data_IF_503491262898
#
_entry.id   IF_503491262898
#
_cell.length_a   1.000
_cell.length_b   1.000
_cell.length_c   1.000
_cell.angle_alpha   90.00
_cell.angle_beta   90.00
_cell.angle_gamma   90.00
#
_symmetry.space_group_name_H-M   'P 1'
#
loop_
_entity.id
_entity.type
_entity.pdbx_description
1 polymer ?
#
# COMPACT_ATOMS: atom_id res chain seq x y z
N UNK A 1 -10.09 22.76 -122.07
CA UNK A 1 -11.29 22.51 -122.76
C UNK A 1 -12.35 21.54 -122.25
N UNK A 2 -13.45 21.66 -121.97
CA UNK A 2 -14.79 20.43 -122.79
C UNK A 2 -14.66 19.59 -121.39
N UNK A 3 -15.83 19.21 -120.64
CA UNK A 3 -16.87 18.22 -120.82
C UNK A 3 -16.75 17.12 -120.33
N UNK A 4 -17.21 16.03 -119.65
CA UNK A 4 -18.66 15.88 -119.24
C UNK A 4 -18.84 15.37 -117.91
N UNK A 5 -19.93 16.10 -116.75
CA UNK A 5 -21.06 15.55 -117.11
C UNK A 5 -21.83 14.35 -116.50
N UNK A 6 -22.09 13.85 -115.28
CA UNK A 6 -23.56 13.22 -114.64
C UNK A 6 -24.02 11.74 -115.13
N UNK A 7 -24.98 11.08 -114.09
CA UNK A 7 -25.56 11.48 -113.18
C UNK A 7 -25.68 10.09 -112.80
N UNK A 8 -26.45 9.56 -111.64
CA UNK A 8 -27.35 8.82 -110.53
C UNK A 8 -28.17 9.36 -110.47
N UNK A 9 -29.22 8.86 -110.92
CA UNK A 9 -30.71 9.05 -110.72
C UNK A 9 -31.24 7.55 -109.12
N UNK A 10 -31.86 8.22 -107.95
CA UNK A 10 -32.50 7.12 -107.22
C UNK A 10 -34.09 7.74 -107.92
N UNK A 11 -34.82 6.60 -107.54
CA UNK A 11 -36.56 7.48 -107.46
C UNK A 11 -36.91 6.64 -105.92
N UNK A 12 -37.81 7.74 -105.00
CA UNK A 12 -39.01 8.04 -104.11
C UNK A 12 -39.25 7.19 -103.79
N UNK A 13 -39.10 7.33 -102.12
CA UNK A 13 -40.04 6.62 -100.55
C UNK A 13 -40.46 8.25 -100.43
N UNK A 14 -41.73 8.13 -100.79
CA UNK A 14 -42.24 9.34 -100.30
C UNK A 14 -44.17 9.16 -100.00
N UNK A 15 -44.55 8.01 -99.35
CA UNK A 15 -45.88 7.97 -98.79
C UNK A 15 -46.33 7.86 -97.20
N UNK A 16 -45.22 6.76 -96.94
CA UNK A 16 -45.35 6.81 -95.35
C UNK A 16 -45.07 7.43 -94.09
N UNK A 17 -44.21 8.30 -94.73
CA UNK A 17 -44.30 9.37 -93.71
C UNK A 17 -45.20 11.17 -93.20
N UNK A 18 -45.76 10.80 -94.35
CA UNK A 18 -47.09 11.98 -94.60
C UNK A 18 -48.02 11.48 -93.53
N UNK A 19 -48.62 9.86 -93.65
CA UNK A 19 -49.80 9.27 -92.49
C UNK A 19 -49.04 9.65 -91.28
N UNK A 20 -48.31 9.57 -90.86
CA UNK A 20 -47.64 9.76 -89.47
C UNK A 20 -47.84 11.21 -88.86
N UNK A 21 -47.72 12.21 -89.43
CA UNK A 21 -47.70 13.41 -89.37
C UNK A 21 -49.71 13.36 -89.03
N UNK A 22 -49.94 12.97 -90.10
CA UNK A 22 -51.74 13.40 -90.26
C UNK A 22 -52.08 12.61 -89.04
N UNK A 23 -51.68 11.46 -88.30
CA UNK A 23 -52.30 11.02 -87.31
C UNK A 23 -52.08 11.75 -86.21
N UNK A 24 -50.59 12.36 -85.85
CA UNK A 24 -50.30 13.01 -84.59
C UNK A 24 -50.65 14.14 -84.58
N UNK A 25 -50.78 15.10 -86.15
CA UNK A 25 -51.78 16.18 -86.31
C UNK A 25 -53.70 16.02 -85.72
N UNK A 26 -53.89 14.97 -86.00
CA UNK A 26 -55.52 14.16 -85.51
C UNK A 26 -55.30 13.90 -84.33
N UNK A 27 -54.15 13.55 -83.48
CA UNK A 27 -54.60 13.09 -82.08
C UNK A 27 -54.40 14.73 -81.39
N UNK A 28 -53.44 15.82 -82.22
CA UNK A 28 -53.26 17.17 -81.30
C UNK A 28 -54.65 17.96 -81.57
N UNK A 29 -55.59 17.41 -82.90
CA UNK A 29 -56.80 18.22 -82.27
C UNK A 29 -58.14 17.59 -81.82
N UNK A 30 -57.85 16.39 -82.03
CA UNK A 30 -58.79 15.84 -80.89
C UNK A 30 -57.95 16.13 -79.20
N UNK A 31 -57.48 16.05 -79.06
CA UNK A 31 -56.96 17.44 -77.56
C UNK A 31 -57.47 18.59 -77.72
N UNK A 32 -56.91 19.10 -78.84
CA UNK A 32 -57.45 20.23 -78.39
C UNK A 32 -59.27 20.53 -78.52
N UNK A 33 -59.62 19.73 -79.23
CA UNK A 33 -61.10 19.89 -79.14
C UNK A 33 -61.90 19.33 -77.55
N UNK A 34 -60.86 17.96 -77.16
CA UNK A 34 -61.51 17.58 -76.02
C UNK A 34 -61.06 18.99 -75.01
N UNK A 35 -60.38 20.05 -74.75
CA UNK A 35 -59.95 20.74 -74.12
C UNK A 35 -60.71 22.19 -74.44
N UNK A 36 -61.18 22.78 -75.77
CA UNK A 36 -62.22 23.20 -75.97
C UNK A 36 -63.60 22.95 -75.28
N UNK A 37 -64.24 21.81 -75.60
CA UNK A 37 -65.13 20.76 -75.20
C UNK A 37 -65.55 21.08 -73.44
N UNK A 38 -64.20 20.71 -73.06
CA UNK A 38 -64.42 21.18 -71.58
C UNK A 38 -64.33 22.67 -70.75
N UNK A 39 -63.60 23.65 -72.05
CA UNK A 39 -64.52 25.11 -71.37
C UNK A 39 -65.47 25.59 -71.87
N UNK A 40 -66.19 24.91 -72.90
CA UNK A 40 -67.64 25.23 -73.60
C UNK A 40 -68.66 24.94 -72.69
N UNK A 41 -68.07 23.44 -71.74
CA UNK A 41 -68.79 23.07 -70.93
C UNK A 41 -69.20 23.83 -69.62
N UNK A 42 -68.23 24.81 -69.45
CA UNK A 42 -68.33 25.79 -68.31
C UNK A 42 -69.15 27.16 -68.65
N UNK A 43 -69.36 27.40 -70.07
CA UNK A 43 -69.93 28.56 -70.17
C UNK A 43 -71.69 28.39 -70.84
N UNK A 44 -72.02 26.88 -70.82
CA UNK A 44 -73.32 26.70 -71.17
C UNK A 44 -74.00 25.31 -70.91
N UNK A 45 -74.24 25.22 -69.38
CA UNK A 45 -74.38 24.34 -68.61
C UNK A 45 -75.81 23.93 -69.28
N UNK A 46 -76.73 24.06 -69.74
CA UNK A 46 -77.97 23.48 -70.27
C UNK A 46 -78.29 22.50 -71.32
N UNK A 47 -76.72 22.71 -72.40
CA UNK A 47 -76.55 21.67 -72.99
C UNK A 47 -76.19 20.09 -72.76
N UNK A 48 -76.99 19.26 -72.93
CA UNK A 48 -77.09 17.78 -72.15
C UNK A 48 -76.21 16.96 -73.04
N UNK A 49 -75.18 17.25 -73.75
CA UNK A 49 -74.69 16.43 -74.66
C UNK A 49 -73.20 15.74 -74.04
N UNK A 50 -72.91 16.90 -73.14
CA UNK A 50 -71.33 17.10 -72.78
C UNK A 50 -71.16 16.23 -71.30
N UNK A 51 -72.33 14.99 -70.91
CA UNK A 51 -71.70 14.32 -70.01
C UNK A 51 -70.41 13.38 -70.19
N UNK A 52 -70.25 12.50 -71.17
CA UNK A 52 -69.41 11.80 -72.08
C UNK A 52 -67.80 11.73 -70.82
N UNK A 53 -67.51 13.32 -71.60
CA UNK A 53 -66.33 13.56 -70.98
C UNK A 53 -65.48 13.53 -69.08
N UNK A 54 -66.49 13.75 -68.76
CA UNK A 54 -66.32 14.09 -67.28
C UNK A 54 -66.57 12.91 -66.30
N UNK A 55 -67.19 11.29 -67.03
CA UNK A 55 -67.09 10.39 -66.29
C UNK A 55 -66.13 10.07 -66.53
N UNK A 56 -65.05 10.20 -67.52
CA UNK A 56 -63.48 9.77 -67.90
C UNK A 56 -62.79 9.86 -66.86
N UNK A 57 -62.71 11.55 -67.01
CA UNK A 57 -62.04 12.25 -65.76
C UNK A 57 -62.12 11.91 -64.60
N UNK A 58 -63.07 11.18 -63.95
CA UNK A 58 -63.78 11.22 -62.64
C UNK A 58 -63.10 9.64 -62.22
N UNK A 59 -63.04 8.79 -63.31
CA UNK A 59 -62.32 7.65 -63.04
C UNK A 59 -60.96 7.22 -63.06
N UNK A 60 -60.61 8.10 -63.60
CA UNK A 60 -58.78 8.05 -64.09
C UNK A 60 -58.21 8.95 -62.12
N UNK A 61 -58.72 9.45 -61.98
CA UNK A 61 -58.49 10.69 -61.14
C UNK A 61 -58.46 10.08 -59.39
N UNK A 62 -60.06 9.46 -59.55
CA UNK A 62 -59.98 9.15 -57.87
C UNK A 62 -59.05 7.67 -57.44
N UNK A 63 -58.42 7.19 -57.99
CA UNK A 63 -57.52 6.09 -57.42
C UNK A 63 -56.10 6.60 -57.04
N UNK A 64 -56.08 7.62 -57.63
CA UNK A 64 -54.50 7.94 -57.69
C UNK A 64 -54.13 9.20 -56.17
N UNK A 65 -55.43 9.89 -55.93
CA UNK A 65 -55.90 10.61 -54.52
C UNK A 65 -55.62 9.68 -53.53
N UNK A 66 -56.09 8.10 -53.29
CA UNK A 66 -56.02 7.18 -52.21
C UNK A 66 -54.55 6.87 -52.19
N UNK A 67 -53.94 6.82 -53.18
CA UNK A 67 -52.61 5.99 -52.76
C UNK A 67 -51.43 7.06 -52.44
N UNK A 68 -51.69 8.29 -52.57
CA UNK A 68 -50.72 9.38 -52.18
C UNK A 68 -50.91 9.31 -50.68
N UNK A 69 -52.28 9.32 -50.24
CA UNK A 69 -52.44 9.47 -48.88
C UNK A 69 -51.87 8.45 -47.63
N UNK A 70 -51.81 7.50 -48.36
CA UNK A 70 -51.40 6.21 -47.65
C UNK A 70 -49.23 6.36 -47.47
N UNK A 71 -49.08 6.61 -48.81
CA UNK A 71 -47.67 6.11 -48.63
C UNK A 71 -46.54 7.78 -48.16
N UNK A 72 -47.94 9.14 -47.90
CA UNK A 72 -47.10 9.76 -47.06
C UNK A 72 -47.07 9.74 -45.89
N UNK A 73 -47.76 9.17 -45.18
CA UNK A 73 -48.35 8.33 -43.67
C UNK A 73 -47.30 7.48 -43.69
N UNK A 74 -47.04 6.56 -44.43
CA UNK A 74 -45.89 5.83 -43.87
C UNK A 74 -44.31 6.19 -44.14
N UNK A 75 -44.38 7.61 -44.55
CA UNK A 75 -42.91 8.13 -44.56
C UNK A 75 -42.55 8.90 -43.38
N UNK A 76 -43.82 9.68 -43.01
CA UNK A 76 -44.17 10.20 -41.92
C UNK A 76 -43.62 9.44 -41.17
N UNK A 77 -44.21 8.73 -40.49
CA UNK A 77 -44.20 7.61 -39.60
C UNK A 77 -42.79 6.73 -39.35
N UNK A 78 -42.55 6.49 -40.36
CA UNK A 78 -41.06 6.10 -40.01
C UNK A 78 -39.81 7.44 -40.00
N UNK A 79 -40.14 8.59 -40.79
CA UNK A 79 -39.53 9.78 -39.98
C UNK A 79 -39.49 10.07 -38.33
N UNK A 80 -40.78 9.89 -37.94
CA UNK A 80 -40.53 10.08 -36.97
C UNK A 80 -40.39 9.45 -35.85
N UNK A 81 -40.01 7.61 -36.14
CA UNK A 81 -39.49 6.71 -35.42
C UNK A 81 -38.12 6.47 -35.27
N UNK A 82 -37.78 7.02 -36.77
CA UNK A 82 -36.26 7.33 -36.59
C UNK A 82 -35.78 8.76 -35.84
N UNK A 83 -36.52 9.68 -35.64
CA UNK A 83 -35.92 11.45 -35.08
C UNK A 83 -36.35 10.39 -33.06
N UNK A 84 -37.32 9.68 -32.82
CA UNK A 84 -37.81 9.48 -31.80
C UNK A 84 -36.62 8.56 -31.51
N UNK A 85 -35.78 7.40 -32.06
CA UNK A 85 -34.70 6.77 -31.62
C UNK A 85 -33.33 7.71 -31.68
N UNK A 86 -32.97 9.00 -31.99
CA UNK A 86 -32.38 8.98 -32.53
C UNK A 86 -31.89 10.11 -30.96
N UNK A 87 -33.01 11.15 -30.59
CA UNK A 87 -33.63 11.31 -29.43
C UNK A 87 -33.19 10.46 -28.17
N UNK A 88 -33.43 9.62 -28.00
CA UNK A 88 -33.24 8.37 -26.92
C UNK A 88 -31.80 8.29 -26.79
N UNK A 89 -30.85 7.81 -27.70
CA UNK A 89 -29.65 7.54 -27.86
C UNK A 89 -28.81 9.03 -27.33
N UNK A 90 -29.22 9.78 -28.03
CA UNK A 90 -28.77 11.09 -27.38
C UNK A 90 -29.16 11.33 -25.65
N UNK A 91 -30.25 11.33 -25.62
CA UNK A 91 -30.77 11.66 -23.78
C UNK A 91 -30.19 10.70 -23.16
N UNK A 92 -29.98 9.49 -23.79
CA UNK A 92 -28.86 8.26 -22.80
C UNK A 92 -27.86 8.90 -22.81
N UNK A 93 -27.29 9.15 -24.27
CA UNK A 93 -25.40 9.40 -24.06
C UNK A 93 -25.18 10.75 -23.27
N UNK A 94 -25.98 11.48 -23.05
CA UNK A 94 -26.00 12.65 -22.28
C UNK A 94 -26.25 12.69 -20.98
N UNK A 95 -27.17 11.29 -20.50
CA UNK A 95 -27.75 11.05 -19.17
C UNK A 95 -26.06 10.05 -19.00
N UNK A 96 -25.55 9.68 -19.19
CA UNK A 96 -24.16 8.79 -19.13
C UNK A 96 -23.36 9.93 -18.89
N UNK A 97 -22.88 10.93 -19.88
CA UNK A 97 -21.95 12.44 -19.47
C UNK A 97 -22.32 12.79 -17.85
N UNK A 98 -23.46 13.23 -17.72
CA UNK A 98 -23.92 13.63 -16.45
C UNK A 98 -23.51 12.43 -15.15
N UNK A 99 -23.96 11.47 -15.42
CA UNK A 99 -23.64 10.19 -14.34
C UNK A 99 -22.12 10.09 -13.88
N UNK A 100 -21.45 9.87 -15.16
CA UNK A 100 -19.82 9.70 -14.99
C UNK A 100 -19.76 10.89 -14.30
N UNK A 101 -19.94 12.40 -14.57
CA UNK A 101 -19.61 13.71 -14.26
C UNK A 101 -19.75 13.92 -12.33
N UNK A 102 -20.87 12.94 -12.09
CA UNK A 102 -21.33 13.07 -10.56
C UNK A 102 -20.28 12.04 -10.10
N UNK A 103 -20.10 11.08 -11.09
CA UNK A 103 -19.40 9.91 -9.73
C UNK A 103 -17.68 10.45 -9.88
N UNK A 104 -16.99 11.16 -11.00
CA UNK A 104 -15.63 12.13 -10.58
C UNK A 104 -16.12 12.80 -9.37
N UNK A 105 -17.22 14.11 -9.39
CA UNK A 105 -16.89 14.39 -8.54
C UNK A 105 -17.22 13.85 -6.87
N UNK A 106 -18.19 12.88 -7.02
CA UNK A 106 -18.23 12.62 -5.48
C UNK A 106 -16.84 11.73 -4.97
N UNK A 107 -15.98 10.99 -6.57
CA UNK A 107 -14.63 10.25 -6.01
C UNK A 107 -13.87 11.42 -5.29
N UNK A 108 -13.74 12.38 -6.33
CA UNK A 108 -12.85 13.94 -5.44
C UNK A 108 -13.22 14.09 -4.64
N UNK A 109 -15.04 14.58 -4.06
CA UNK A 109 -15.11 14.83 -2.93
C UNK A 109 -14.65 13.88 -1.38
N UNK A 110 -14.25 12.53 -2.27
CA UNK A 110 -14.15 11.64 -0.61
C UNK A 110 -12.61 11.59 -0.39
N UNK A 111 -11.80 11.70 -2.02
CA UNK A 111 -10.30 11.75 -1.71
C UNK A 111 -10.27 13.12 -1.18
N UNK A 112 -10.92 13.84 -0.83
CA UNK A 112 -10.51 15.56 -0.23
C UNK A 112 -11.10 15.24 1.02
N UNK A 113 -11.93 14.83 1.73
CA UNK A 113 -12.80 14.23 2.98
C UNK A 113 -11.19 13.25 3.36
N UNK A 114 -10.70 12.19 2.56
CA UNK A 114 -9.98 11.52 3.28
C UNK A 114 -8.74 11.90 3.66
N UNK A 115 -8.37 12.62 2.70
CA UNK A 115 -6.88 13.95 2.94
C UNK A 115 -7.26 14.59 4.49
N UNK A 116 -8.19 15.62 4.54
CA UNK A 116 -8.59 16.01 6.09
C UNK A 116 -8.27 15.16 6.46
N UNK A 117 -9.48 14.26 6.98
CA UNK A 117 -9.03 13.25 8.07
C UNK A 117 -7.80 12.62 8.32
N UNK A 118 -7.06 12.48 7.73
CA UNK A 118 -5.91 11.79 7.82
C UNK A 118 -4.97 12.63 7.97
N UNK A 119 -4.99 14.46 8.16
CA UNK A 119 -4.60 15.72 8.20
C UNK A 119 -4.77 15.66 9.42
N UNK A 120 -5.86 15.74 10.18
CA UNK A 120 -7.24 15.87 11.64
C UNK A 120 -5.84 14.93 12.33
N UNK A 121 -6.08 13.67 12.00
CA UNK A 121 -5.37 12.04 12.52
C UNK A 121 -4.38 12.51 13.62
N UNK A 122 -3.29 12.94 12.47
CA UNK A 122 -2.14 13.39 12.65
C UNK A 122 -2.03 14.84 13.79
N UNK A 123 -2.70 15.87 13.67
CA UNK A 123 -3.04 17.12 14.68
C UNK A 123 -3.03 16.22 15.34
N UNK A 124 -4.33 15.22 15.90
CA UNK A 124 -4.49 14.84 16.99
C UNK A 124 -3.55 14.25 17.80
N UNK A 125 -3.07 13.02 17.40
CA UNK A 125 -1.35 12.60 17.34
C UNK A 125 -0.45 13.79 17.86
N UNK A 126 -0.40 14.25 17.38
CA UNK A 126 0.86 16.00 17.62
C UNK A 126 0.41 16.77 18.63
N UNK A 127 -0.82 16.67 19.29
CA UNK A 127 -1.51 17.55 19.92
C UNK A 127 -1.45 16.78 21.59
N UNK A 128 -1.82 15.02 21.25
CA UNK A 128 -1.24 14.48 22.88
C UNK A 128 0.16 14.32 22.93
N UNK A 129 0.75 14.25 22.26
CA UNK A 129 2.61 14.15 22.41
C UNK A 129 2.68 15.64 22.04
N UNK A 130 2.35 16.64 22.89
CA UNK A 130 3.02 17.53 22.44
C UNK A 130 4.93 18.11 23.10
N UNK A 131 5.01 16.62 24.10
CA UNK A 131 6.29 16.56 24.56
C UNK A 131 7.45 15.90 23.58
N UNK A 132 6.89 15.73 22.63
CA UNK A 132 7.70 14.58 21.16
C UNK A 132 8.21 15.88 20.03
N UNK A 133 7.02 17.19 20.04
CA UNK A 133 7.64 18.10 19.27
C UNK A 133 7.63 17.40 17.56
N UNK A 134 6.33 16.76 17.26
CA UNK A 134 5.99 16.23 15.83
C UNK A 134 6.02 17.06 14.92
N UNK A 135 6.87 17.34 13.71
CA UNK A 135 6.98 18.10 12.20
C UNK A 135 5.80 17.15 11.73
N UNK A 136 5.05 17.64 11.02
CA UNK A 136 3.94 16.79 9.91
C UNK A 136 4.95 17.40 8.63
N UNK A 137 5.07 16.02 7.86
CA UNK A 137 5.68 16.02 6.51
C UNK A 137 5.07 15.23 5.75
N UNK A 138 5.05 15.47 4.12
CA UNK A 138 4.21 14.51 3.34
C UNK A 138 5.51 13.66 2.66
N UNK A 139 5.13 12.54 1.89
CA UNK A 139 5.71 11.66 1.99
C UNK A 139 5.91 12.13 0.00
N UNK A 140 7.40 12.36 -0.47
CA UNK A 140 6.89 12.65 -2.15
C UNK A 140 7.66 11.99 -2.90
N UNK A 141 8.05 10.44 -1.62
CA UNK A 141 9.00 9.77 -2.75
C UNK A 141 9.23 8.21 -2.10
N UNK A 142 8.69 7.06 -2.58
CA UNK A 142 9.28 5.86 -2.40
C UNK A 142 10.21 4.88 -2.64
N UNK A 143 11.14 4.66 -2.05
CA UNK A 143 11.80 3.36 -3.04
C UNK A 143 11.89 2.06 -1.84
N UNK A 144 10.90 1.25 -2.48
CA UNK A 144 10.43 0.12 -2.55
C UNK A 144 10.79 -1.39 -2.85
N UNK A 145 11.68 -2.43 -2.21
CA UNK A 145 12.41 -3.79 -2.99
C UNK A 145 12.32 -4.70 -2.01
N UNK A 146 12.35 -5.73 -2.43
CA UNK A 146 12.38 -7.21 -1.19
C UNK A 146 12.74 -6.68 0.31
N UNK A 147 14.22 -5.93 0.07
CA UNK A 147 15.08 -5.96 1.46
C UNK A 147 14.96 -4.64 1.63
N UNK A 148 14.69 -3.57 1.23
CA UNK A 148 14.69 -2.03 1.23
C UNK A 148 13.35 -1.55 1.30
N UNK A 149 13.21 -0.41 2.08
CA UNK A 149 12.39 0.45 2.32
C UNK A 149 12.34 1.80 2.80
N UNK A 150 12.19 2.61 1.73
CA UNK A 150 13.09 4.38 2.16
C UNK A 150 11.43 4.86 1.49
N UNK A 151 11.37 6.06 2.44
CA UNK A 151 10.62 7.10 1.93
C UNK A 151 11.44 8.26 2.14
N UNK A 152 10.71 9.33 0.68
CA UNK A 152 11.63 10.88 1.15
C UNK A 152 10.66 11.51 1.46
N UNK A 153 11.09 12.84 2.68
CA UNK A 153 9.62 13.49 2.93
C UNK A 153 10.08 14.49 2.61
N UNK A 154 9.10 15.69 2.47
CA UNK A 154 9.51 17.06 2.22
C UNK A 154 9.65 18.27 3.16
N UNK A 155 10.27 17.59 4.55
CA UNK A 155 11.21 18.19 5.50
C UNK A 155 12.35 17.90 5.45
N UNK A 156 13.69 19.36 6.11
CA UNK A 156 14.54 19.23 5.96
C UNK A 156 15.30 19.71 7.68
N UNK A 157 16.50 19.62 6.87
CA UNK A 157 17.36 20.59 8.60
C UNK A 157 16.89 21.71 8.80
N UNK A 158 16.45 23.42 7.90
CA UNK A 158 15.37 23.54 7.96
C UNK A 158 14.43 23.63 9.06
N UNK A 159 13.55 22.81 8.92
CA UNK A 159 12.61 22.27 10.05
C UNK A 159 12.92 22.25 11.45
N UNK A 160 14.29 21.76 11.51
CA UNK A 160 14.85 21.24 12.82
C UNK A 160 14.69 19.61 12.79
N UNK A 161 14.38 18.72 11.45
CA UNK A 161 15.12 17.72 11.40
C UNK A 161 16.36 17.13 11.42
N UNK A 162 16.80 16.13 12.30
CA UNK A 162 17.81 15.15 11.91
C UNK A 162 18.00 13.76 11.63
N UNK A 163 19.33 13.26 11.15
CA UNK A 163 19.37 12.09 11.51
C UNK A 163 18.85 11.11 12.85
N UNK A 164 18.87 9.94 12.37
CA UNK A 164 17.98 9.06 13.70
C UNK A 164 16.79 9.83 14.64
N UNK A 165 16.03 10.68 13.93
CA UNK A 165 14.77 10.88 14.59
C UNK A 165 13.54 9.86 14.23
N UNK A 166 12.72 9.46 15.17
CA UNK A 166 11.73 8.73 14.43
C UNK A 166 10.64 9.20 13.91
N UNK A 167 10.35 8.76 12.56
CA UNK A 167 9.08 8.78 11.89
C UNK A 167 7.68 7.91 12.17
N UNK A 168 6.67 8.28 12.50
CA UNK A 168 5.41 7.98 12.93
C UNK A 168 4.36 8.46 12.30
N UNK A 169 2.98 7.49 12.08
CA UNK A 169 1.80 7.84 11.65
C UNK A 169 0.75 7.39 12.71
N UNK A 170 -0.48 8.18 13.27
CA UNK A 170 -1.02 8.34 14.59
C UNK A 170 -1.03 6.45 15.07
N UNK A 171 -0.38 6.70 15.64
CA UNK A 171 -0.81 5.04 16.64
C UNK A 171 0.67 4.19 16.10
N UNK A 172 1.45 4.26 15.06
CA UNK A 172 2.47 3.15 14.73
C UNK A 172 3.94 4.11 14.00
N UNK A 173 4.80 3.29 14.62
CA UNK A 173 6.06 3.50 14.29
C UNK A 173 6.61 2.94 12.37
N UNK A 174 6.85 3.92 11.57
CA UNK A 174 7.25 3.94 10.47
C UNK A 174 8.87 3.61 10.10
N UNK A 175 9.50 4.56 10.94
CA UNK A 175 11.31 4.60 10.59
C UNK A 175 12.27 5.11 10.80
N UNK A 176 13.18 5.61 10.61
CA UNK A 176 13.75 6.58 10.90
C UNK A 176 14.92 7.62 10.12
N UNK A 177 14.55 8.45 10.01
CA UNK A 177 15.61 9.78 8.96
C UNK A 177 17.46 9.30 9.27
N UNK A 178 17.45 9.36 8.06
CA UNK A 178 18.79 9.30 7.52
C UNK A 178 19.01 10.50 6.18
N UNK A 179 20.21 10.84 6.24
CA UNK A 179 20.79 11.92 5.20
C UNK A 179 20.15 12.64 4.96
N UNK A 180 19.63 13.37 5.81
CA UNK A 180 18.66 15.21 5.74
C UNK A 180 19.42 15.84 5.17
N UNK A 181 18.68 16.67 4.17
CA UNK A 181 19.01 17.79 3.25
C UNK A 181 18.44 19.04 4.04
N UNK A 182 18.92 20.13 3.22
CA UNK A 182 18.02 21.33 4.09
C UNK A 182 16.57 21.51 3.74
N UNK A 183 15.98 21.00 2.66
CA UNK A 183 14.63 20.64 2.47
C UNK A 183 14.06 19.43 2.25
N UNK A 184 14.71 17.99 2.66
CA UNK A 184 13.97 16.86 2.17
C UNK A 184 14.95 16.02 2.85
N UNK A 185 14.35 14.95 3.33
CA UNK A 185 15.27 13.64 4.31
C UNK A 185 14.53 12.73 4.03
N UNK A 186 15.44 11.39 3.74
CA UNK A 186 15.07 9.86 3.68
C UNK A 186 14.56 9.48 5.05
N UNK A 187 13.75 8.35 4.61
CA UNK A 187 13.34 7.37 6.40
C UNK A 187 13.63 6.17 5.80
N UNK A 188 14.43 5.52 6.46
CA UNK A 188 14.08 3.90 6.39
C UNK A 188 13.82 3.46 7.34
N UNK A 189 12.36 2.49 6.50
CA UNK A 189 11.63 2.03 7.69
C UNK A 189 11.78 0.63 8.34
N UNK A 190 11.07 0.38 9.28
CA UNK A 190 11.34 -0.55 10.13
C UNK A 190 11.39 -1.92 9.57
N UNK A 191 10.15 -1.76 8.02
CA UNK A 191 10.60 -3.11 7.51
C UNK A 191 12.00 -3.53 6.70
N UNK A 192 13.16 -2.80 6.76
CA UNK A 192 14.41 -2.53 6.08
C UNK A 192 14.81 -3.45 6.59
N UNK A 193 15.67 -4.31 5.90
CA UNK A 193 16.70 -5.11 6.77
C UNK A 193 17.80 -4.65 7.81
N UNK A 194 18.25 -3.33 6.93
CA UNK A 194 19.37 -2.28 7.53
C UNK A 194 19.12 -1.30 8.46
N UNK A 195 17.78 -1.66 8.94
CA UNK A 195 16.79 -0.90 10.02
C UNK A 195 17.21 -1.40 11.36
N UNK A 196 17.42 -0.83 12.32
CA UNK A 196 17.75 -1.64 13.56
C UNK A 196 17.19 -0.70 14.61
N UNK A 197 16.21 -1.02 15.39
CA UNK A 197 15.23 -0.77 16.13
C UNK A 197 15.44 -0.90 17.43
N UNK A 198 15.90 0.03 18.64
CA UNK A 198 15.47 -1.09 19.80
C UNK A 198 13.86 -0.74 20.49
N UNK A 199 13.64 -2.17 20.83
CA UNK A 199 12.14 -2.67 20.93
C UNK A 199 11.89 -2.87 22.09
N UNK A 200 10.57 -2.97 23.11
CA UNK A 200 10.55 -3.24 24.20
C UNK A 200 9.10 -4.17 23.87
N UNK A 201 9.40 -5.65 24.71
CA UNK A 201 7.79 -5.98 25.11
C UNK A 201 7.06 -5.73 26.34
N UNK A 202 5.58 -5.05 25.96
CA UNK A 202 5.26 -4.86 26.63
C UNK A 202 4.21 -5.46 27.79
N UNK A 203 4.70 -6.17 27.51
CA UNK A 203 3.99 -7.73 28.72
C UNK A 203 5.55 -8.13 29.27
N UNK A 204 6.08 -8.23 29.05
CA UNK A 204 7.27 -8.87 29.78
C UNK A 204 8.12 -8.33 30.26
N UNK A 205 8.22 -6.75 29.20
CA UNK A 205 9.15 -5.84 29.68
C UNK A 205 10.44 -6.15 29.16
N UNK A 206 10.93 -7.10 28.02
CA UNK A 206 11.79 -7.35 27.49
C UNK A 206 12.24 -6.62 26.36
N UNK A 207 13.35 -6.17 26.34
CA UNK A 207 14.31 -5.86 25.53
C UNK A 207 14.69 -6.25 24.35
N UNK A 208 14.83 -5.89 23.14
CA UNK A 208 15.42 -6.83 22.08
C UNK A 208 15.33 -5.27 20.85
N UNK A 209 16.43 -5.93 19.82
CA UNK A 209 16.73 -4.86 18.45
C UNK A 209 15.48 -5.78 17.61
N UNK A 210 14.73 -4.92 16.91
CA UNK A 210 13.78 -5.29 15.67
C UNK A 210 14.66 -4.60 14.68
N UNK A 211 14.37 -5.58 13.37
CA UNK A 211 15.11 -6.01 11.64
C UNK A 211 14.09 -6.30 11.23
N UNK A 212 13.93 -5.67 10.00
CA UNK A 212 12.91 -5.61 9.11
C UNK A 212 13.27 -7.34 8.28
N UNK A 213 12.29 -8.05 8.08
CA UNK A 213 12.18 -8.87 7.04
C UNK A 213 11.34 -9.21 5.87
N UNK A 214 11.52 -10.00 5.23
CA UNK A 214 10.11 -10.80 4.78
C UNK A 214 9.64 -11.47 4.81
N UNK A 215 8.14 -11.38 5.04
CA UNK A 215 7.81 -12.87 5.55
C UNK A 215 7.83 -13.79 4.12
N UNK A 216 7.14 -14.76 4.79
CA UNK A 216 7.31 -16.15 3.85
C UNK A 216 5.77 -15.89 3.15
N UNK A 217 4.89 -15.01 3.32
CA UNK A 217 3.55 -14.65 2.76
C UNK A 217 3.45 -13.28 2.29
N UNK A 218 4.58 -13.00 1.54
CA UNK A 218 5.03 -11.66 1.05
C UNK A 218 4.46 -10.57 1.89
N UNK A 219 4.02 -10.43 3.00
CA UNK A 219 4.11 -9.48 4.03
C UNK A 219 4.63 -9.11 4.75
N UNK A 220 4.81 -7.44 5.05
CA UNK A 220 5.90 -6.88 6.03
C UNK A 220 5.99 -7.53 7.10
N UNK A 221 7.09 -7.88 7.39
CA UNK A 221 7.27 -8.69 8.90
C UNK A 221 8.66 -8.20 9.50
N UNK A 222 8.45 -7.81 10.87
CA UNK A 222 9.96 -7.72 11.58
C UNK A 222 10.29 -8.67 12.43
N UNK A 223 12.05 -8.94 12.39
CA UNK A 223 12.28 -9.96 13.79
C UNK A 223 12.78 -9.17 14.71
N UNK A 224 12.66 -9.97 15.68
CA UNK A 224 13.20 -9.12 17.14
C UNK A 224 13.96 -9.48 17.86
N UNK A 225 15.28 -9.77 17.91
CA UNK A 225 16.44 -10.25 18.35
C UNK A 225 17.32 -9.73 19.65
N UNK A 226 17.70 -10.51 20.71
CA UNK A 226 18.62 -10.26 21.48
C UNK A 226 17.23 -10.03 22.83
N UNK A 227 16.42 -11.29 23.02
CA UNK A 227 15.59 -11.57 24.12
C UNK A 227 15.63 -12.26 24.71
N UNK A 228 15.59 -11.85 26.42
CA UNK A 228 15.68 -12.55 27.58
C UNK A 228 15.24 -13.81 27.46
N UNK A 229 16.45 -14.90 28.05
CA UNK A 229 16.10 -16.71 28.09
C UNK A 229 15.07 -16.87 28.77
N UNK A 230 14.38 -15.77 29.94
CA UNK A 230 14.11 -16.36 31.26
C UNK A 230 12.52 -15.89 31.00
N UNK A 231 11.53 -15.46 29.55
CA UNK A 231 10.35 -15.00 29.23
C UNK A 231 10.24 -15.68 27.69
N UNK A 232 9.22 -16.43 27.89
CA UNK A 232 9.18 -16.53 26.12
C UNK A 232 7.62 -15.89 25.96
N UNK A 233 7.90 -14.34 24.83
CA UNK A 233 6.70 -13.59 24.45
C UNK A 233 4.95 -14.56 24.30
N UNK A 234 3.95 -13.60 24.26
CA UNK A 234 3.10 -14.66 23.71
C UNK A 234 2.47 -14.15 22.51
N UNK A 235 2.01 -14.87 21.70
CA UNK A 235 1.16 -14.14 20.63
C UNK A 235 0.27 -13.30 20.90
N UNK A 236 0.27 -12.34 20.45
CA UNK A 236 -0.41 -10.77 20.63
C UNK A 236 -0.03 -9.91 21.22
N UNK A 237 1.37 -9.94 21.73
CA UNK A 237 1.97 -9.20 22.81
C UNK A 237 1.93 -8.16 22.12
N UNK A 238 2.27 -7.08 22.79
CA UNK A 238 2.20 -5.62 21.55
C UNK A 238 3.85 -5.04 22.26
N UNK A 239 4.54 -4.82 21.17
CA UNK A 239 5.86 -4.41 20.64
C UNK A 239 5.84 -2.79 20.46
N UNK A 240 6.69 -1.95 21.60
CA UNK A 240 6.38 -0.55 20.97
C UNK A 240 8.15 -0.29 21.47
N UNK A 241 8.55 0.95 21.16
CA UNK A 241 9.80 1.61 21.22
C UNK A 241 10.38 1.33 22.60
N UNK A 242 11.60 0.98 22.77
CA UNK A 242 12.60 0.80 24.31
C UNK A 242 12.84 2.23 24.44
N UNK A 243 13.15 3.10 24.02
CA UNK A 243 13.65 4.94 24.38
C UNK A 243 15.43 4.45 24.37
N UNK A 244 15.83 3.44 24.08
CA UNK A 244 17.30 3.10 24.61
C UNK A 244 18.17 3.32 22.71
N UNK A 245 19.12 4.26 23.26
CA UNK A 245 20.26 3.67 22.37
C UNK A 245 19.81 5.17 21.08
N UNK A 246 19.17 5.11 20.14
CA UNK A 246 19.24 6.35 19.24
C UNK A 246 18.07 7.06 20.10
N UNK A 247 17.96 8.52 19.45
CA UNK A 247 16.93 9.66 19.77
C UNK A 247 15.19 9.24 19.34
N UNK A 248 15.08 8.02 19.63
CA UNK A 248 13.57 7.55 19.68
C UNK A 248 12.71 7.59 20.70
N UNK A 249 11.49 7.83 20.83
CA UNK A 249 10.94 8.16 22.37
C UNK A 249 10.59 7.31 22.92
N UNK A 250 10.46 6.70 24.25
CA UNK A 250 9.87 5.63 24.32
C UNK A 250 8.28 5.82 24.22
N UNK A 251 7.62 4.15 23.86
CA UNK A 251 6.66 3.71 23.86
C UNK A 251 5.69 4.29 22.59
N UNK A 252 6.11 4.68 20.96
CA UNK A 252 5.81 4.39 20.14
C UNK A 252 5.58 2.79 19.69
N UNK A 253 4.44 2.76 19.18
CA UNK A 253 3.39 1.43 19.01
C UNK A 253 4.44 1.02 17.76
N UNK A 254 4.62 -0.44 17.79
CA UNK A 254 5.61 -0.96 16.79
C UNK A 254 4.29 -1.61 15.84
N UNK A 255 4.12 -3.14 16.37
CA UNK A 255 3.42 -4.48 16.16
C UNK A 255 2.76 -5.13 17.10
N UNK A 256 2.66 -6.13 16.44
CA UNK A 256 2.21 -7.55 17.72
C UNK A 256 2.97 -8.64 17.69
N UNK A 257 3.38 -9.53 18.13
CA UNK A 257 4.14 -10.81 18.25
C UNK A 257 3.34 -11.49 17.10
N UNK A 258 3.74 -12.20 16.22
CA UNK A 258 2.85 -12.72 15.65
C UNK A 258 3.07 -14.72 15.65
N UNK A 259 4.63 -14.83 15.85
CA UNK A 259 4.57 -15.78 16.49
C UNK A 259 6.03 -15.66 17.37
N UNK A 260 5.95 -16.55 18.37
CA UNK A 260 7.15 -16.61 19.63
C UNK A 260 7.80 -17.83 19.37
N UNK A 261 7.74 -18.70 18.86
CA UNK A 261 8.77 -19.66 18.10
C UNK A 261 10.15 -19.09 18.13
N UNK A 262 11.33 -19.35 19.13
CA UNK A 262 12.42 -18.81 19.09
C UNK A 262 12.85 -19.73 17.59
N UNK A 263 13.02 -18.98 16.54
CA UNK A 263 13.51 -19.23 15.58
C UNK A 263 15.02 -19.22 15.88
N UNK A 264 16.14 -19.94 14.85
CA UNK A 264 17.22 -20.00 15.19
C UNK A 264 17.79 -19.06 13.96
N UNK A 265 18.37 -18.37 13.76
CA UNK A 265 19.08 -17.78 12.74
C UNK A 265 20.31 -16.93 13.12
N UNK A 266 21.78 -18.06 12.34
CA UNK A 266 22.91 -17.56 12.54
C UNK A 266 23.51 -17.61 14.23
N UNK A 267 22.69 -18.51 14.71
CA UNK A 267 22.87 -18.91 16.10
C UNK A 267 22.25 -17.10 17.19
N UNK A 268 21.52 -17.21 17.05
CA UNK A 268 20.29 -15.67 17.38
C UNK A 268 18.95 -16.59 17.19
N UNK A 269 18.30 -15.88 18.52
CA UNK A 269 17.12 -16.16 18.64
C UNK A 269 16.28 -15.18 18.21
N UNK A 270 14.91 -15.02 17.28
CA UNK A 270 14.33 -14.44 17.16
C UNK A 270 12.72 -14.71 17.54
N UNK A 271 12.03 -13.58 17.75
CA UNK A 271 10.33 -13.75 17.43
C UNK A 271 10.05 -12.74 16.27
N UNK A 272 9.07 -13.25 15.95
CA UNK A 272 8.79 -12.22 14.16
C UNK A 272 7.24 -11.70 14.86
N UNK A 273 7.67 -10.18 14.49
CA UNK A 273 6.29 -9.12 15.17
C UNK A 273 5.68 -8.88 13.41
N UNK A 274 4.74 -8.61 13.59
CA UNK A 274 3.65 -8.12 12.48
C UNK A 274 3.53 -6.82 12.61
N UNK A 275 4.17 -5.24 11.99
CA UNK A 275 3.97 -4.26 12.37
C UNK A 275 2.03 -3.51 11.92
N UNK A 276 2.10 -2.67 12.99
CA UNK A 276 0.61 -2.08 13.14
C UNK A 276 0.40 -1.28 11.99
N UNK A 277 1.48 -0.11 11.08
CA UNK A 277 1.52 0.44 10.19
C UNK A 277 1.11 -0.03 8.99
N UNK A 278 0.30 0.33 8.20
CA UNK A 278 -0.11 0.37 6.50
C UNK A 278 1.53 0.88 5.98
N UNK A 279 2.64 -0.28 5.11
CA UNK A 279 3.87 0.50 4.60
C UNK A 279 3.57 0.19 3.18
N UNK A 280 2.12 0.01 2.91
CA UNK A 280 1.59 0.49 1.54
C UNK A 280 1.00 1.88 1.15
N UNK A 281 0.36 2.02 2.02
CA UNK A 281 -0.48 3.54 1.99
C UNK A 281 0.19 4.60 2.68
N UNK A 282 1.26 4.98 3.09
CA UNK A 282 1.63 5.99 3.49
C UNK A 282 1.99 7.04 2.51
N UNK A 283 1.06 8.16 3.07
CA UNK A 283 1.30 9.60 2.34
C UNK A 283 1.50 10.94 3.62
N UNK A 284 1.26 10.63 4.45
CA UNK A 284 1.60 12.10 5.33
C UNK A 284 1.94 11.12 7.08
N UNK A 285 2.98 11.76 7.62
CA UNK A 285 3.85 11.28 9.11
C UNK A 285 4.15 12.61 9.83
N UNK A 286 4.43 12.08 11.00
CA UNK A 286 4.94 12.89 12.30
C UNK A 286 6.75 12.41 11.83
N UNK A 287 7.70 13.30 12.54
CA UNK A 287 8.70 13.26 12.34
C UNK A 287 8.96 13.99 14.21
N UNK A 288 9.34 13.05 15.01
CA UNK A 288 9.61 13.77 16.29
C UNK A 288 10.59 14.28 16.39
N UNK A 289 10.97 15.54 17.18
CA UNK A 289 12.09 16.11 17.22
C UNK A 289 12.32 15.76 18.54
N UNK A 290 12.42 14.34 19.27
CA UNK A 290 12.90 13.96 20.14
C UNK A 290 14.48 14.20 20.91
N UNK A 291 14.87 14.74 21.85
CA UNK A 291 16.09 14.68 22.82
C UNK A 291 16.13 14.29 23.77
N UNK A 292 16.61 13.05 23.81
CA UNK A 292 16.75 12.83 25.35
C UNK A 292 17.65 13.65 25.87
N UNK A 293 17.34 14.01 27.73
CA UNK A 293 17.56 14.29 28.19
C UNK A 293 18.90 13.96 28.82
N UNK A 294 19.94 14.50 28.99
CA UNK A 294 21.22 13.42 29.38
C UNK A 294 21.27 12.85 30.26
N UNK A 295 20.10 13.18 31.77
CA UNK A 295 19.52 11.93 32.58
C UNK A 295 19.28 11.04 32.89
N UNK A 296 18.05 10.81 31.60
CA UNK A 296 17.56 9.83 31.55
C UNK A 296 17.65 8.59 30.88
N UNK A 297 18.96 8.66 30.43
CA UNK A 297 19.30 7.59 29.53
C UNK A 297 20.53 7.03 30.84
N UNK A 298 20.74 8.06 32.04
CA UNK A 298 21.47 7.29 32.94
C UNK A 298 20.42 6.37 34.24
N UNK A 299 19.04 6.97 34.27
CA UNK A 299 18.22 6.19 35.26
C UNK A 299 17.66 5.18 34.50
N UNK A 300 17.21 5.21 33.24
CA UNK A 300 16.83 3.75 32.32
C UNK A 300 17.50 2.65 32.94
N UNK A 301 19.44 3.01 32.54
CA UNK A 301 19.87 2.54 32.89
C UNK A 301 20.33 1.60 34.50
N UNK A 302 20.12 2.27 35.14
CA UNK A 302 20.12 2.17 36.75
C UNK A 302 18.79 1.49 37.09
N UNK A 303 17.42 1.84 36.94
CA UNK A 303 16.52 0.70 37.14
C UNK A 303 16.56 -0.31 36.94
N UNK A 304 17.32 -0.76 35.80
CA UNK A 304 16.97 -2.28 35.43
C UNK A 304 18.38 -3.22 35.63
N UNK A 305 19.23 -2.21 36.58
CA UNK A 305 20.72 -2.78 37.43
C UNK A 305 20.35 -2.85 38.59
N UNK A 306 19.46 -2.26 39.61
CA UNK A 306 19.08 -2.01 40.76
C UNK A 306 18.52 -3.34 41.21
N UNK A 307 19.04 -4.49 41.96
CA UNK A 307 17.80 -5.55 42.86
C UNK A 307 17.50 -4.33 44.11
N UNK A 308 16.12 -4.31 43.54
CA UNK A 308 15.45 -3.54 45.00
C UNK A 308 15.31 -4.59 46.13
N UNK A 309 16.49 -4.61 46.80
CA UNK A 309 16.43 -5.71 48.12
C UNK A 309 14.94 -5.25 48.84
N UNK A 310 13.94 -5.88 48.56
CA UNK A 310 12.75 -6.18 49.20
C UNK A 310 13.43 -7.50 50.72
N UNK A 311 13.41 -6.28 51.75
CA UNK A 311 13.58 -7.07 52.86
C UNK A 311 12.75 -8.26 53.07
N UNK A 312 12.74 -9.39 53.46
CA UNK A 312 11.77 -11.05 54.07
C UNK A 312 11.38 -10.27 54.82
N UNK A 313 10.41 -10.60 55.47
CA UNK A 313 9.96 -9.93 56.94
C UNK A 313 10.88 -11.39 57.42
N UNK A 314 11.93 -10.79 58.44
CA UNK A 314 12.33 -11.80 59.23
C UNK A 314 11.59 -12.24 60.70
N UNK A 315 11.00 -13.48 60.38
CA UNK A 315 10.05 -14.07 61.57
C UNK A 315 10.79 -14.05 62.99
N UNK A 316 12.27 -13.52 63.16
CA UNK A 316 12.55 -13.23 64.94
C UNK A 316 12.47 -11.50 64.70
N UNK A 317 12.21 -11.61 65.93
CA UNK A 317 12.17 -10.37 66.37
C UNK A 317 13.16 -9.58 66.69
N UNK A 318 14.18 -8.86 66.09
CA UNK A 318 15.30 -8.05 66.59
C UNK A 318 15.10 -7.42 68.00
N UNK A 319 16.30 -7.55 69.11
CA UNK A 319 15.84 -7.08 70.11
C UNK A 319 15.79 -5.89 70.24
N UNK A 320 14.92 -4.32 69.90
CA UNK A 320 15.25 -3.28 70.01
C UNK A 320 15.37 -2.87 71.96
N UNK A 321 16.78 -2.44 72.19
CA UNK A 321 17.10 -1.90 73.27
C UNK A 321 16.60 -0.25 72.80
N UNK A 322 16.17 -0.01 73.81
CA UNK A 322 15.39 1.14 74.01
C UNK A 322 16.17 2.58 74.54
N UNK A 323 16.99 3.43 73.73
CA UNK A 323 17.14 4.19 73.75
C UNK A 323 19.00 4.81 73.38
N UNK A 324 19.17 4.57 72.09
CA UNK A 324 19.72 5.08 70.57
C UNK A 324 19.16 5.62 69.43
N UNK A 325 19.09 6.73 69.09
CA UNK A 325 18.47 7.45 68.03
C UNK A 325 18.97 6.35 66.97
N UNK A 326 17.82 6.17 65.98
CA UNK A 326 17.85 5.45 64.82
C UNK A 326 19.19 5.79 64.13
N UNK A 327 20.08 4.84 63.38
CA UNK A 327 20.97 4.84 62.59
C UNK A 327 20.50 5.93 61.02
N UNK A 328 20.80 7.00 60.82
CA UNK A 328 20.35 7.58 59.85
C UNK A 328 21.73 7.10 59.03
N UNK A 329 20.84 5.99 57.63
CA UNK A 329 21.81 6.44 56.52
C UNK A 329 21.93 6.70 55.80
N UNK A 330 22.96 7.91 55.91
CA UNK A 330 23.22 9.09 54.64
C UNK A 330 24.13 8.09 53.76
N UNK A 331 23.71 7.43 52.55
CA UNK A 331 24.54 7.44 51.40
C UNK A 331 24.58 8.55 50.75
N UNK A 332 26.11 8.64 50.56
CA UNK A 332 26.67 9.81 49.46
C UNK A 332 28.59 9.36 49.70
N UNK A 333 28.95 8.75 48.52
CA UNK A 333 30.60 8.80 48.87
C UNK A 333 31.41 10.41 48.46
N UNK A 334 31.76 10.24 49.81
CA UNK A 334 33.58 11.18 49.63
C UNK A 334 34.18 11.54 50.89
N UNK A 335 35.54 10.93 49.96
CA UNK A 335 36.72 11.88 50.58
C UNK A 335 37.41 11.27 52.18
N UNK A 336 38.37 10.56 51.96
CA UNK A 336 39.09 9.95 52.89
C UNK A 336 40.44 10.70 53.76
N UNK A 337 40.00 12.07 54.33
CA UNK A 337 41.53 12.60 54.63
C UNK A 337 42.06 12.11 55.69
N UNK A 338 42.91 11.81 56.01
CA UNK A 338 43.74 11.02 57.22
C UNK A 338 43.96 12.14 58.15
N UNK A 339 43.99 11.93 59.41
CA UNK A 339 44.81 12.55 60.01
C UNK A 339 44.75 11.83 61.77
N UNK A 340 46.08 10.79 63.08
CA UNK A 340 46.93 10.86 62.57
C UNK A 340 46.97 11.30 64.10
N UNK A 341 47.74 9.85 64.59
CA UNK A 341 48.75 9.80 65.86
C UNK A 341 49.32 8.25 66.03
N UNK A 342 50.45 8.46 66.36
CA UNK A 342 51.06 7.21 66.27
C UNK A 342 51.38 6.48 67.66
N UNK A 343 52.19 5.12 67.60
CA UNK A 343 53.79 5.24 67.98
C UNK A 343 53.60 3.56 68.10
N UNK A 344 55.44 2.91 68.45
CA UNK A 344 56.08 2.94 67.25
C UNK A 344 56.46 1.49 66.53
N UNK A 345 57.40 1.53 65.60
CA UNK A 345 58.03 0.33 65.38
C UNK A 345 59.48 0.44 65.54
N UNK A 346 60.39 -0.79 65.42
CA UNK A 346 61.55 -1.00 66.17
C UNK A 346 62.26 -0.45 64.21
N UNK A 347 63.60 0.27 64.54
CA UNK A 347 64.44 0.65 63.40
C UNK A 347 65.52 -0.44 63.24
N UNK A 348 66.46 -0.40 61.39
CA UNK A 348 67.25 -1.29 61.12
C UNK A 348 68.39 -0.85 61.25
N UNK A 349 69.49 -1.77 61.54
CA UNK A 349 71.09 -1.45 61.53
C UNK A 349 71.71 -2.41 60.71
N UNK A 350 72.70 -2.02 59.70
CA UNK A 350 72.87 -1.96 58.70
C UNK A 350 74.23 -2.77 57.94
N UNK A 351 74.54 -3.14 56.43
CA UNK A 351 74.71 -3.81 55.48
C UNK A 351 76.77 -3.72 56.07
N UNK A 352 77.13 -4.84 55.37
CA UNK A 352 78.30 -5.09 55.11
C UNK A 352 78.81 -6.27 54.04
N UNK A 353 79.35 -5.64 52.73
CA UNK A 353 79.79 -6.60 51.35
C UNK A 353 81.73 -6.39 51.57
N UNK A 354 82.36 -6.99 50.97
CA UNK A 354 82.72 -7.41 49.61
C UNK A 354 82.98 -8.28 48.98
N UNK A 355 83.18 -8.54 47.20
CA UNK A 355 84.08 -9.39 46.56
C UNK A 355 83.71 -10.68 46.01
N UNK A 356 83.85 -11.18 44.88
CA UNK A 356 84.14 -10.37 43.65
C UNK A 356 83.69 -11.83 42.48
N UNK A 357 83.84 -11.61 41.36
CA UNK A 357 84.26 -12.43 39.62
C UNK A 357 83.20 -13.31 39.02
N UNK A 358 83.14 -11.92 37.87
CA UNK A 358 83.11 -12.60 36.60
C UNK A 358 83.36 -14.00 36.24
N UNK A 359 82.20 -14.42 35.36
CA UNK A 359 82.37 -14.95 33.99
C UNK A 359 80.98 -15.85 33.45
N UNK A 360 80.21 -15.20 32.18
CA UNK A 360 79.62 -15.82 31.19
C UNK A 360 80.31 -16.20 30.33
N UNK A 361 80.27 -17.73 29.96
CA UNK A 361 79.34 -18.25 28.65
C UNK A 361 78.21 -19.73 28.95
N UNK A 362 77.30 -19.42 27.89
CA UNK A 362 76.66 -20.57 27.33
C UNK A 362 76.06 -21.59 28.01
N UNK A 363 74.80 -21.71 27.00
CA UNK A 363 73.98 -23.28 26.92
C UNK A 363 74.21 -23.96 26.34
N UNK A 364 74.42 -25.52 27.10
CA UNK A 364 74.41 -26.61 25.88
C UNK A 364 72.97 -27.39 25.70
N UNK A 365 72.92 -28.10 24.59
CA UNK A 365 71.87 -28.48 24.06
C UNK A 365 71.45 -29.51 24.60
N UNK A 366 70.24 -30.01 25.19
CA UNK A 366 69.78 -31.30 24.99
C UNK A 366 68.23 -31.20 24.41
N UNK A 367 68.15 -32.52 23.41
CA UNK A 367 66.59 -32.12 22.38
C UNK A 367 65.95 -32.98 22.65
N UNK A 368 64.12 -33.12 22.36
CA UNK A 368 63.67 -33.83 22.61
C UNK A 368 63.01 -34.46 20.84
N UNK A 369 63.35 -35.73 20.41
CA UNK A 369 62.93 -36.14 19.20
C UNK A 369 61.77 -36.73 18.99
N UNK A 370 60.77 -36.16 17.70
CA UNK A 370 59.47 -36.64 17.41
C UNK A 370 59.25 -37.93 17.81
N UNK A 371 57.52 -38.50 17.56
CA UNK A 371 57.08 -39.59 17.00
C UNK A 371 56.03 -39.29 16.11
N UNK A 372 56.00 -39.77 15.00
CA UNK A 372 55.08 -39.63 13.64
C UNK A 372 54.33 -41.18 13.90
N UNK A 373 53.06 -40.95 13.71
CA UNK A 373 51.62 -41.27 12.73
C UNK A 373 51.74 -43.52 12.88
N UNK A 374 50.19 -43.56 13.85
CA UNK A 374 49.38 -44.50 12.95
C UNK A 374 49.52 -45.98 12.30
N UNK A 375 48.75 -46.61 13.03
CA UNK A 375 47.53 -47.02 12.39
C UNK A 375 46.01 -47.62 13.00
N UNK A 376 45.46 -46.87 12.67
CA UNK A 376 43.70 -47.38 13.03
C UNK A 376 43.49 -49.02 12.72
N UNK A 377 42.52 -49.49 13.50
CA UNK A 377 42.35 -50.60 13.86
C UNK A 377 40.45 -50.71 13.68
N UNK A 378 39.86 -51.52 13.23
CA UNK A 378 38.44 -51.38 12.82
C UNK A 378 37.76 -51.55 14.28
N UNK A 379 36.93 -51.17 13.97
CA UNK A 379 35.40 -51.30 15.19
C UNK A 379 34.28 -50.45 14.31
N UNK A 380 33.65 -51.31 13.86
CA UNK A 380 32.21 -51.40 13.36
C UNK A 380 30.92 -50.25 13.03
N UNK A 381 30.90 -50.44 11.68
CA UNK A 381 29.61 -49.71 11.42
C UNK A 381 28.96 -49.59 12.22
N UNK A 382 28.09 -48.64 13.11
CA UNK A 382 26.25 -48.76 13.56
C UNK A 382 25.55 -48.97 12.05
N UNK A 383 24.24 -49.90 12.24
CA UNK A 383 23.16 -49.60 11.33
C UNK A 383 22.37 -48.43 10.93
N UNK A 384 22.08 -48.46 9.85
CA UNK A 384 20.84 -47.42 9.56
C UNK A 384 19.51 -47.41 10.69
N UNK A 385 19.66 -45.98 11.38
CA UNK A 385 18.18 -46.27 12.38
C UNK A 385 17.24 -46.43 11.53
N UNK A 386 16.31 -47.34 11.86
CA UNK A 386 14.57 -47.50 10.83
C UNK A 386 14.15 -45.94 11.03
N UNK A 387 13.55 -46.04 9.32
CA UNK A 387 12.62 -45.06 9.39
C UNK A 387 11.18 -45.24 9.93
N UNK A 388 10.93 -44.14 10.96
CA UNK A 388 9.39 -43.78 11.57
C UNK A 388 7.94 -43.92 10.52
N UNK A 389 7.48 -45.38 10.86
CA UNK A 389 6.54 -45.90 10.03
C UNK A 389 5.37 -45.02 10.44
N UNK A 390 4.81 -44.16 9.61
CA UNK A 390 3.13 -43.32 9.24
C UNK A 390 2.22 -44.09 10.35
N UNK A 391 2.35 -42.95 11.40
CA UNK A 391 0.93 -43.41 12.62
C UNK A 391 -0.22 -42.95 11.71
N UNK A 392 -1.48 -43.59 11.98
CA UNK A 392 -2.49 -43.56 11.35
C UNK A 392 -3.13 -42.21 11.81
N UNK A 393 -3.83 -41.24 10.09
CA UNK A 393 -4.58 -40.45 10.28
C UNK A 393 -5.64 -40.19 11.26
N UNK A 394 -6.08 -38.91 12.23
CA UNK A 394 -6.92 -38.80 13.45
C UNK A 394 -7.94 -39.11 12.90
N UNK A 395 -8.96 -39.53 12.85
CA UNK A 395 -10.48 -40.18 12.65
C UNK A 395 -11.13 -38.99 13.66
N UNK A 396 -12.19 -38.24 12.61
CA UNK A 396 -13.33 -37.38 13.04
C UNK A 396 -13.99 -37.83 14.05
N UNK A 397 -13.68 -37.16 15.36
CA UNK A 397 -14.47 -37.12 16.27
C UNK A 397 -15.87 -36.40 16.17
N UNK A 398 -16.57 -36.34 14.99
CA UNK A 398 -18.12 -35.67 14.79
C UNK A 398 -18.53 -36.26 13.30
N UNK A 399 -19.90 -36.48 13.85
CA UNK A 399 -20.35 -37.51 13.18
C UNK A 399 -21.84 -36.34 12.77
N UNK A 400 -21.87 -36.17 11.01
CA UNK A 400 -23.14 -34.77 10.98
C UNK A 400 -24.37 -35.29 11.24
N UNK A 401 -24.62 -36.86 12.05
CA UNK A 401 -25.77 -37.30 12.54
C UNK A 401 -26.57 -36.49 13.67
N UNK A 402 -25.40 -35.84 14.64
CA UNK A 402 -26.04 -35.05 15.80
C UNK A 402 -26.12 -33.65 15.96
N UNK A 403 -26.05 -33.24 14.14
CA UNK A 403 -26.80 -31.83 14.35
C UNK A 403 -28.20 -31.64 14.01
N UNK A 404 -29.09 -31.39 15.31
CA UNK A 404 -30.11 -30.80 15.34
C UNK A 404 -30.41 -29.40 14.71
N UNK A 405 -30.93 -29.37 13.68
CA UNK A 405 -31.70 -28.03 13.23
C UNK A 405 -32.80 -26.97 14.05
N UNK A 406 -32.16 -25.93 14.67
CA UNK A 406 -33.02 -24.88 15.20
C UNK A 406 -33.68 -24.84 14.42
N UNK A 407 -35.21 -25.08 14.26
CA UNK A 407 -36.12 -23.81 13.58
C UNK A 407 -36.65 -22.70 14.16
N UNK A 408 -36.49 -21.59 13.87
CA UNK A 408 -36.53 -20.10 14.46
C UNK A 408 -38.21 -19.93 14.23
N UNK A 409 -38.37 -19.67 15.05
CA UNK A 409 -40.14 -19.39 15.03
C UNK A 409 -40.74 -18.33 14.01
#
# INVERSE_FOLDING_TARGET
MKGKRTKKNKPVRGSAQWVGRLIRIGIMILLSLIILSMVAAQFFPEIAVLEAPRRFVARTITPIQRTFATATEGIVSYLRKLKLRSNLEYEYERLLMMYNEKVDESMLLEEYRSRLQNYADLEDERSRNLNLDGIKANVIGWDTSNYTYTLTLDVGTRQGVQDNMAVAVPGALIGITYNTTASTCNVIGIVDANCNVSALIESSRDQGTLSGTLSIDGKYACRMYYLTYSTLPRPGDRVVTSGIGMAIPKGIPIGHVRESTRGLENNKQYIVVEPIADFEHIEYVLVYRYRPTPGEVDESRRDNIAPTFVPLPSANPVPTFVGQPEPEFTGMPGEITTEGAQTPTPSPTPSAEPEDENKTPKPTEEGFVYVDAVPADATETPEPTPEPTATPEPTATFSVDDMTVEQDP
#
